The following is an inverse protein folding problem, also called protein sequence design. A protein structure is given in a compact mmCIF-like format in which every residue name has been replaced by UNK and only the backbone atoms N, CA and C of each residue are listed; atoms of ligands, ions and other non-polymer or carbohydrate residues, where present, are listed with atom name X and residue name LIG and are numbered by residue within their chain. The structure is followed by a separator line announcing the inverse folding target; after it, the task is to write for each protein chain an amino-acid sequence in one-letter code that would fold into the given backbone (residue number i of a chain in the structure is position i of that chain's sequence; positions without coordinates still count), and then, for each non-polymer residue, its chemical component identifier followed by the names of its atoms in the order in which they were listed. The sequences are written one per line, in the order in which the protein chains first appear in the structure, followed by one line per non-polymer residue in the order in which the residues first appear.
data_IF_260325367543
#
_entry.id   IF_260325367543
#
_cell.length_a   1.000
_cell.length_b   1.000
_cell.length_c   1.000
_cell.angle_alpha   90.00
_cell.angle_beta   90.00
_cell.angle_gamma   90.00
#
_symmetry.space_group_name_H-M   'P 1'
#
loop_
_entity.id
_entity.type
_entity.pdbx_description
1 polymer ?
#
# COMPACT_ATOMS: atom_id res chain seq x y z
N UNK A 1 8.51 7.62 -2.98
CA UNK A 1 7.22 7.33 -2.80
C UNK A 1 6.29 6.01 -2.33
N UNK A 2 5.09 6.29 -2.69
CA UNK A 2 4.08 5.21 -1.99
C UNK A 2 4.12 3.94 -3.17
N UNK A 3 4.17 4.33 -4.04
CA UNK A 3 4.74 3.13 -5.46
C UNK A 3 5.91 2.13 -5.01
N UNK A 4 7.09 3.43 -4.78
CA UNK A 4 8.10 2.83 -4.23
C UNK A 4 8.25 1.89 -3.42
N UNK A 5 7.97 2.22 -2.13
CA UNK A 5 7.29 1.01 -0.86
C UNK A 5 6.64 0.00 -0.96
N UNK A 6 6.14 0.04 -2.17
CA UNK A 6 5.03 -1.41 -2.44
C UNK A 6 5.96 -2.22 -3.33
N UNK A 7 6.78 -1.27 -3.99
CA UNK A 7 7.59 -2.22 -5.04
C UNK A 7 8.35 -3.25 -4.27
N UNK A 8 9.40 -2.84 -3.44
CA UNK A 8 9.98 -3.05 -2.40
C UNK A 8 9.74 -4.06 -1.92
N UNK A 9 8.27 -3.85 -1.47
CA UNK A 9 7.59 -5.49 -0.74
C UNK A 9 7.88 -6.62 -1.46
N UNK A 10 7.01 -6.10 -3.04
CA UNK A 10 6.68 -7.25 -3.81
C UNK A 10 8.21 -8.21 -4.57
N UNK A 11 9.23 -7.26 -3.74
CA UNK A 11 10.46 -7.97 -4.85
C UNK A 11 11.12 -7.55 -6.04
N UNK A 12 11.80 -8.54 -6.78
CA UNK A 12 12.13 -8.23 -8.05
C UNK A 12 10.98 -8.66 -9.47
N UNK A 13 10.34 -9.47 -8.88
CA UNK A 13 9.30 -9.75 -9.93
C UNK A 13 8.23 -8.33 -10.10
N UNK A 14 8.36 -7.65 -9.11
CA UNK A 14 6.82 -6.52 -8.69
C UNK A 14 7.23 -5.47 -10.46
N UNK A 15 7.73 -5.52 -11.16
CA UNK A 15 8.53 -4.06 -12.15
C UNK A 15 8.80 -3.13 -12.03
N UNK A 16 8.43 -2.25 -12.64
CA UNK A 16 9.02 -0.78 -12.25
C UNK A 16 8.00 -0.35 -11.16
N UNK A 17 7.98 0.91 -10.07
CA UNK A 17 7.01 2.09 -9.55
C UNK A 17 6.17 2.40 -10.43
N UNK A 18 6.62 2.81 -11.66
CA UNK A 18 5.58 3.64 -12.24
C UNK A 18 4.74 2.45 -12.64
N UNK A 19 5.00 1.16 -13.26
CA UNK A 19 4.01 0.32 -13.42
C UNK A 19 3.09 -0.28 -12.91
N UNK A 20 3.00 -0.17 -11.40
CA UNK A 20 2.08 -0.66 -10.23
C UNK A 20 1.57 0.61 -9.94
N UNK A 21 1.72 1.98 -10.30
CA UNK A 21 0.72 2.98 -10.17
C UNK A 21 -0.64 2.65 -10.50
N UNK A 22 -0.92 2.39 -11.76
CA UNK A 22 -2.66 1.81 -12.02
C UNK A 22 -3.00 0.81 -11.16
N UNK A 23 -2.00 -0.35 -10.78
CA UNK A 23 -2.44 -1.35 -9.85
C UNK A 23 -3.06 -0.54 -8.50
N UNK A 24 -1.66 0.35 -7.85
CA UNK A 24 -2.44 0.93 -6.60
C UNK A 24 -3.37 1.95 -6.42
N UNK A 25 -3.53 2.41 -7.42
CA UNK A 25 -4.94 3.21 -7.33
C UNK A 25 -6.05 2.20 -7.67
N UNK A 26 -5.90 1.38 -8.49
CA UNK A 26 -7.05 0.30 -8.52
C UNK A 26 -7.21 -0.37 -7.33
N UNK A 27 -6.56 -1.01 -6.30
CA UNK A 27 -6.47 -2.09 -5.35
C UNK A 27 -7.45 -0.70 -4.41
N UNK A 28 -6.35 0.20 -4.03
CA UNK A 28 -6.58 1.18 -3.18
C UNK A 28 -8.22 1.79 -3.32
N UNK A 29 -8.59 1.75 -4.38
CA UNK A 29 -9.59 2.54 -4.82
C UNK A 29 -10.85 1.57 -3.99
N UNK A 30 -10.96 0.23 -4.79
CA UNK A 30 -11.65 -0.81 -4.73
C UNK A 30 -12.02 -0.97 -3.03
N UNK A 31 -11.19 -1.19 -1.95
CA UNK A 31 -11.30 -1.56 -0.72
C UNK A 31 -11.37 -0.14 0.02
N UNK A 32 -11.36 1.08 -0.22
CA UNK A 32 -11.90 2.42 0.12
C UNK A 32 -10.67 3.00 0.97
N UNK A 33 -9.27 2.97 0.65
CA UNK A 33 -8.44 3.21 1.32
C UNK A 33 -7.78 3.85 -0.10
N UNK A 34 -8.07 4.46 -0.88
CA UNK A 34 -7.62 5.37 -1.68
C UNK A 34 -5.69 6.30 -1.34
N UNK A 35 -4.73 5.71 -2.24
CA UNK A 35 -3.84 5.90 -2.23
C UNK A 35 -3.03 6.86 -3.45
N UNK A 36 -2.46 7.80 -3.23
CA UNK A 36 -1.73 8.82 -4.14
C UNK A 36 -0.61 7.98 -4.18
N UNK A 37 0.00 6.82 -5.55
CA UNK A 37 1.28 6.20 -5.62
C UNK A 37 3.03 7.22 -5.81
N UNK A 38 2.73 8.23 -6.22
CA UNK A 38 3.43 9.08 -6.42
C UNK A 38 3.70 10.09 -4.74
N UNK A 39 2.97 10.08 -4.06
CA UNK A 39 3.40 10.67 -2.72
C UNK A 39 4.12 10.32 -2.02
N UNK A 40 5.09 11.27 -0.98
CA UNK A 40 5.98 10.61 -0.43
C UNK A 40 5.35 10.28 0.83
N UNK A 41 6.12 9.03 1.21
CA UNK A 41 5.88 8.16 2.04
C UNK A 41 6.35 9.33 3.96
N UNK A 42 7.27 9.57 3.82
CA UNK A 42 7.33 11.08 5.22
C UNK A 42 6.45 12.13 5.08
N UNK A 43 5.58 11.91 4.06
CA UNK A 43 4.29 13.24 3.86
C UNK A 43 2.85 12.90 4.37
N UNK A 44 2.97 11.47 4.91
CA UNK A 44 1.99 10.45 5.14
C UNK A 44 1.58 11.09 6.86
N UNK A 45 -0.04 10.85 7.08
CA UNK A 45 -0.54 10.77 8.37
C UNK A 45 -0.30 9.42 8.84
N UNK A 46 0.03 9.16 10.00
CA UNK A 46 -0.20 7.81 10.77
C UNK A 46 -1.08 6.71 10.04
N UNK A 47 -2.07 7.35 10.15
CA UNK A 47 -3.45 6.56 9.16
C UNK A 47 -3.23 6.00 7.92
N UNK A 48 -2.51 7.18 7.29
CA UNK A 48 -2.30 7.30 5.86
C UNK A 48 -1.00 5.98 5.11
N UNK A 49 -0.13 6.22 6.42
CA UNK A 49 1.03 5.23 6.27
C UNK A 49 0.83 3.60 6.86
N UNK A 50 -0.78 3.66 7.49
CA UNK A 50 -1.07 2.32 8.11
C UNK A 50 -1.94 1.97 6.31
N UNK A 51 -2.78 2.58 5.95
CA UNK A 51 -3.00 2.08 4.91
C UNK A 51 -2.21 1.79 3.51
N UNK A 52 -1.25 2.31 3.36
CA UNK A 52 0.05 2.21 2.48
C UNK A 52 0.60 -0.08 2.84
N UNK A 53 0.60 0.22 4.19
CA UNK A 53 0.64 -1.43 5.03
C UNK A 53 -0.37 -2.18 4.47
N UNK A 54 -1.64 -1.79 4.64
CA UNK A 54 -2.94 -2.81 3.97
C UNK A 54 -2.67 -3.07 2.91
N UNK A 55 -3.20 -1.95 1.80
CA UNK A 55 -2.48 -1.55 0.35
C UNK A 55 -1.26 -2.80 -0.05
N UNK A 56 -0.29 -2.40 0.58
CA UNK A 56 1.02 -3.70 0.21
C UNK A 56 0.95 -4.88 0.31
N UNK A 57 0.25 -5.42 1.49
CA UNK A 57 -0.63 -6.88 1.13
C UNK A 57 -1.25 -7.60 0.65
N UNK A 58 -2.39 -6.78 0.08
CA UNK A 58 -3.56 -6.82 -0.99
C UNK A 58 -3.08 -6.71 -2.22
N UNK A 59 -1.94 -6.56 -2.34
CA UNK A 59 -1.03 -6.25 -3.86
C UNK A 59 -0.55 -7.27 -4.15
N UNK A 60 -0.24 -8.31 -3.20
CA UNK A 60 0.25 -9.90 -3.05
C UNK A 60 -0.69 -10.76 -3.46
N UNK A 61 -0.55 -12.02 -4.10
CA UNK A 61 -1.61 -13.16 -3.82
C UNK A 61 -1.42 -13.73 -2.67
N UNK A 62 -2.68 -13.25 -1.40
CA UNK A 62 -2.03 -13.59 -0.57
C UNK A 62 -3.69 -14.47 -0.43
N UNK A 63 -3.46 -15.66 0.55
CA UNK A 63 -4.69 -16.28 0.60
C UNK A 63 -4.84 -16.41 2.58
N UNK A 64 -4.40 -15.73 3.21
CA UNK A 64 -5.03 -15.59 4.97
C UNK A 64 -3.62 -14.33 4.99
N UNK A 65 -4.48 -13.17 5.50
CA UNK A 65 -4.13 -11.58 6.08
C UNK A 65 -4.42 -11.70 7.42
N UNK A 66 -4.20 -11.73 8.22
CA UNK A 66 -3.88 -11.70 10.25
C UNK A 66 -3.27 -9.98 9.99
N UNK A 67 -3.95 -9.28 10.88
CA UNK A 67 -3.89 -8.04 11.53
C UNK A 67 -4.25 -8.10 12.57
N UNK A 68 -2.75 -7.98 13.45
CA UNK A 68 -2.84 -7.75 14.69
C UNK A 68 -2.71 -6.27 15.06
N UNK A 69 -4.21 -5.63 15.97
CA UNK A 69 -4.35 -4.27 16.01
C UNK A 69 -3.96 -3.51 15.13
N UNK A 70 -5.15 -3.68 14.13
CA UNK A 70 -4.59 -2.67 13.13
C UNK A 70 -5.16 -1.39 13.40
N UNK A 71 -5.84 -1.19 13.91
CA UNK A 71 -6.17 0.06 13.85
C UNK A 71 -6.09 1.00 15.56
N UNK A 72 -5.22 0.73 16.41
CA UNK A 72 -4.48 1.14 17.60
C UNK A 72 -3.53 2.37 16.82
N UNK A 73 -3.51 2.89 15.54
CA UNK A 73 -2.98 3.77 15.38
C UNK A 73 -3.93 5.12 15.15
N UNK A 74 -4.99 4.84 14.87
CA UNK A 74 -5.98 5.99 14.62
C UNK A 74 -6.62 6.53 15.44
N UNK A 75 -6.16 6.16 16.77
CA UNK A 75 -6.80 6.88 17.58
C UNK A 75 -6.02 7.80 18.40
#
# INVERSE_FOLDING_TARGET
SVAENIALAMGAAAGTPKQLEPKIREVSQRYGMALEPGRLVHSLSIGERQRVEIVRCLMQDIKLLILDEPTSVLT
#
